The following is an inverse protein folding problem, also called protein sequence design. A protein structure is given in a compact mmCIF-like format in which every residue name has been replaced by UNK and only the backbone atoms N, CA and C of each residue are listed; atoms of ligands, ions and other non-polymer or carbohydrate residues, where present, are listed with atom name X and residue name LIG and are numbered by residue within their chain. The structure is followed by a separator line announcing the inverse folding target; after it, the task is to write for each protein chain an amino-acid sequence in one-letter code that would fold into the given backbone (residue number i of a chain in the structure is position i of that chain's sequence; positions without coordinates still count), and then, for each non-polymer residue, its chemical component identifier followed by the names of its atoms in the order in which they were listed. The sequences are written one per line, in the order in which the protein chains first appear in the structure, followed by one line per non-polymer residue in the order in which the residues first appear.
data_IF_554001159104
#
_entry.id   IF_554001159104
#
_cell.length_a   1.000
_cell.length_b   1.000
_cell.length_c   1.000
_cell.angle_alpha   90.00
_cell.angle_beta   90.00
_cell.angle_gamma   90.00
#
_symmetry.space_group_name_H-M   'P 1'
#
loop_
_entity.id
_entity.type
_entity.pdbx_description
1 polymer ?
#
# COMPACT_ATOMS: atom_id res chain seq x y z
N UNK A 1 0.03 22.75 -2.99
CA UNK A 1 0.17 21.82 -2.27
C UNK A 1 0.41 22.89 -0.81
N UNK A 2 -0.57 22.20 0.16
CA UNK A 2 -0.20 22.70 1.43
C UNK A 2 1.26 22.58 2.87
N UNK A 3 1.45 21.31 2.36
CA UNK A 3 2.41 20.94 2.79
C UNK A 3 3.71 21.17 1.85
N UNK A 4 3.65 21.81 1.12
CA UNK A 4 5.05 22.14 0.18
C UNK A 4 5.56 23.37 0.04
N UNK A 5 4.37 24.43 -0.22
CA UNK A 5 4.63 26.11 -0.44
C UNK A 5 3.85 26.55 1.22
N UNK A 6 3.16 26.13 1.82
CA UNK A 6 2.25 26.76 2.69
C UNK A 6 1.21 27.35 2.27
N UNK A 7 -0.16 27.82 3.08
CA UNK A 7 -0.94 28.73 2.88
C UNK A 7 -2.35 27.90 3.06
N UNK A 8 -3.23 28.74 2.72
CA UNK A 8 -4.74 28.09 2.92
C UNK A 8 -5.29 27.13 2.13
N UNK A 9 -6.24 26.24 2.56
CA UNK A 9 -6.78 25.38 1.37
C UNK A 9 -7.08 26.39 0.10
N UNK A 10 -6.66 25.86 -1.08
CA UNK A 10 -7.29 25.87 -2.20
C UNK A 10 -8.81 25.83 -2.30
N UNK A 11 -9.71 27.13 -3.05
CA UNK A 11 -11.09 26.96 -3.10
C UNK A 11 -11.30 26.44 -4.48
N UNK A 12 -11.61 25.10 -4.76
CA UNK A 12 -11.57 24.70 -5.97
C UNK A 12 -12.94 24.69 -6.90
N UNK A 13 -12.79 25.41 -8.03
CA UNK A 13 -13.48 25.59 -9.14
C UNK A 13 -13.55 23.95 -10.08
N UNK A 14 -12.78 23.93 -10.27
CA UNK A 14 -13.19 23.06 -11.49
C UNK A 14 -12.66 20.96 -10.73
N UNK A 15 -12.50 20.96 -9.32
CA UNK A 15 -11.87 19.27 -9.31
C UNK A 15 -12.68 19.68 -7.89
N UNK A 16 -13.01 18.41 -7.57
CA UNK A 16 -13.24 18.25 -5.78
C UNK A 16 -12.27 17.33 -5.07
N UNK A 17 -11.13 17.25 -5.87
CA UNK A 17 -9.66 16.65 -5.09
C UNK A 17 -9.19 17.43 -4.80
N UNK A 18 -8.86 17.74 -2.94
CA UNK A 18 -8.20 18.57 -2.24
C UNK A 18 -6.41 18.49 -2.55
N UNK A 19 -6.74 17.14 -2.48
CA UNK A 19 -5.25 16.85 -2.36
C UNK A 19 -4.79 15.66 -3.55
N UNK A 20 -4.13 16.03 -4.20
CA UNK A 20 -3.45 14.97 -5.01
C UNK A 20 -2.26 14.18 -4.43
N UNK A 21 -1.99 12.41 -4.21
CA UNK A 21 -1.11 11.47 -3.57
C UNK A 21 -0.66 11.05 -4.39
N UNK A 22 -0.07 10.10 -4.53
CA UNK A 22 1.14 9.50 -5.17
C UNK A 22 1.62 8.15 -3.88
N UNK A 23 1.18 7.30 -4.45
CA UNK A 23 1.76 5.41 -3.78
C UNK A 23 3.06 5.11 -4.17
N UNK A 24 4.05 4.88 -3.99
CA UNK A 24 5.50 4.34 -3.85
C UNK A 24 5.49 3.09 -3.34
N UNK A 25 6.00 2.35 -3.93
CA UNK A 25 6.81 1.19 -3.01
C UNK A 25 8.43 0.70 -3.65
N UNK A 26 8.81 0.88 -2.97
CA UNK A 26 10.18 0.67 -2.89
C UNK A 26 10.86 -0.92 -2.30
N UNK A 27 10.83 -2.06 -3.36
CA UNK A 27 11.08 -3.39 -2.88
C UNK A 27 12.95 -3.89 -2.55
N UNK A 28 13.78 -2.73 -3.04
CA UNK A 28 15.30 -2.64 -1.77
C UNK A 28 15.38 -2.39 -1.20
N UNK A 29 15.05 -1.60 -0.28
CA UNK A 29 14.86 -1.30 0.97
C UNK A 29 14.37 -2.60 1.36
N UNK A 30 15.25 -3.29 2.31
CA UNK A 30 15.15 -4.68 3.30
C UNK A 30 15.77 -4.43 4.10
N UNK A 31 14.93 -5.11 5.25
CA UNK A 31 15.52 -5.27 6.65
C UNK A 31 15.66 -7.14 6.83
N UNK A 32 16.72 -7.43 6.65
CA UNK A 32 17.17 -8.81 7.23
C UNK A 32 16.50 -9.11 8.59
N UNK A 33 16.22 -10.61 8.65
CA UNK A 33 16.03 -11.15 9.69
C UNK A 33 17.23 -11.50 10.42
N UNK A 34 17.84 -10.76 11.97
CA UNK A 34 18.78 -10.43 12.31
C UNK A 34 18.32 -11.68 13.82
N UNK A 35 19.88 -11.84 14.51
CA UNK A 35 19.92 -12.51 15.75
C UNK A 35 19.18 -11.08 16.94
N UNK A 36 18.91 -9.87 16.96
CA UNK A 36 18.72 -9.15 17.52
C UNK A 36 18.39 -7.33 16.67
N UNK A 37 17.08 -6.87 17.58
CA UNK A 37 16.08 -5.99 16.96
C UNK A 37 17.35 -4.65 17.51
N UNK A 38 17.04 -3.63 17.06
CA UNK A 38 17.46 -2.51 17.52
C UNK A 38 16.26 -2.01 18.51
N UNK A 39 17.29 -1.14 19.92
CA UNK A 39 16.18 -0.99 20.64
C UNK A 39 14.89 0.08 19.74
N UNK A 40 13.88 -0.14 20.56
CA UNK A 40 12.85 0.79 20.00
C UNK A 40 12.87 2.35 20.06
N UNK A 41 13.23 3.43 19.22
CA UNK A 41 13.20 4.69 19.34
C UNK A 41 12.15 5.09 19.14
N UNK A 42 11.59 5.65 19.98
CA UNK A 42 10.57 6.46 19.30
C UNK A 42 10.27 8.06 18.64
N UNK A 43 9.63 8.12 17.43
CA UNK A 43 10.18 9.53 16.95
C UNK A 43 8.56 10.40 17.23
N UNK A 44 8.65 11.82 18.54
CA UNK A 44 7.61 12.10 18.35
C UNK A 44 7.10 12.83 16.81
N UNK A 45 6.09 12.37 16.71
CA UNK A 45 5.93 12.94 15.29
C UNK A 45 6.28 11.79 14.02
N UNK A 46 6.38 10.62 13.81
CA UNK A 46 7.20 9.86 13.16
C UNK A 46 5.49 9.06 12.11
N UNK A 47 6.35 9.08 11.00
CA UNK A 47 5.34 9.32 9.54
C UNK A 47 5.43 7.59 9.62
N UNK A 48 5.81 6.64 10.52
CA UNK A 48 5.38 5.26 10.05
C UNK A 48 4.71 4.67 10.96
N UNK A 49 3.27 4.31 9.81
CA UNK A 49 2.41 3.40 10.21
C UNK A 49 3.23 2.21 11.32
N UNK A 50 2.32 1.95 11.99
CA UNK A 50 2.21 1.12 13.62
C UNK A 50 2.22 -0.65 12.70
N UNK A 51 2.51 -1.35 13.09
CA UNK A 51 1.90 -2.70 12.28
C UNK A 51 0.43 -3.10 12.60
N UNK A 52 0.12 -2.34 13.86
CA UNK A 52 -0.88 -3.07 14.27
C UNK A 52 -2.03 -2.45 13.98
N UNK A 53 -1.89 -1.12 12.86
CA UNK A 53 -3.00 -0.21 11.84
C UNK A 53 -2.88 -1.00 10.83
N UNK A 54 -1.94 -1.90 10.66
CA UNK A 54 -1.32 -2.37 9.35
C UNK A 54 -2.26 -4.06 8.83
N UNK A 55 -2.04 -4.46 9.99
CA UNK A 55 -2.39 -5.44 10.48
C UNK A 55 -4.23 -5.86 10.80
N UNK A 56 -4.84 -4.36 11.32
CA UNK A 56 -5.97 -4.20 11.36
C UNK A 56 -6.61 -4.03 9.28
N UNK A 57 -6.04 -3.30 8.70
CA UNK A 57 -6.37 -3.18 7.44
C UNK A 57 -5.95 -4.37 6.59
N UNK A 58 -5.70 -5.59 6.90
CA UNK A 58 -5.37 -6.49 6.55
C UNK A 58 -6.67 -7.23 6.53
N UNK A 59 -6.84 -7.43 7.83
CA UNK A 59 -7.62 -8.23 8.19
C UNK A 59 -9.53 -7.46 7.77
N UNK A 60 -9.53 -6.53 7.51
CA UNK A 60 -10.43 -5.65 7.05
C UNK A 60 -10.85 -6.54 5.68
N UNK A 61 -9.60 -6.31 4.90
CA UNK A 61 -9.09 -6.45 3.36
C UNK A 61 -9.99 -7.64 3.42
N UNK A 62 -9.31 -8.65 4.14
CA UNK A 62 -10.12 -10.24 3.98
C UNK A 62 -10.91 -10.63 4.39
N UNK A 63 -11.65 -9.96 5.67
CA UNK A 63 -13.38 -10.14 5.87
C UNK A 63 -14.07 -9.72 4.90
N UNK A 64 -13.92 -8.14 3.86
CA UNK A 64 -14.48 -8.05 2.75
C UNK A 64 -14.25 -8.69 1.36
N UNK A 65 -13.29 -9.46 1.49
CA UNK A 65 -12.98 -10.66 0.35
C UNK A 65 -13.62 -11.63 0.22
N UNK A 66 -13.95 -12.41 1.78
CA UNK A 66 -15.12 -13.51 2.02
C UNK A 66 -16.28 -13.11 1.61
N UNK A 67 -16.39 -12.10 1.76
CA UNK A 67 -18.07 -11.71 1.93
C UNK A 67 -18.74 -11.46 0.35
N UNK A 68 -18.15 -11.95 -0.73
CA UNK A 68 -18.31 -11.54 -2.27
C UNK A 68 -17.73 -12.66 -2.98
N UNK A 69 -18.63 -13.80 -3.18
CA UNK A 69 -18.64 -13.59 -5.10
C UNK A 69 -19.55 -13.44 -5.28
N UNK A 70 -18.88 -12.38 -5.86
CA UNK A 70 -19.36 -11.65 -6.88
C UNK A 70 -19.66 -12.50 -8.08
N UNK A 71 -20.37 -13.32 -8.84
CA UNK A 71 -20.43 -13.80 -9.80
C UNK A 71 -19.87 -13.07 -10.72
N UNK A 72 -18.73 -13.33 -11.58
CA UNK A 72 -18.11 -12.31 -12.36
C UNK A 72 -19.21 -12.32 -13.46
N UNK A 73 -19.83 -11.42 -13.68
CA UNK A 73 -20.75 -10.34 -14.50
C UNK A 73 -19.58 -10.38 -15.18
N UNK A 74 -19.25 -11.32 -16.27
CA UNK A 74 -18.86 -10.95 -17.98
C UNK A 74 -18.90 -9.52 -18.22
N UNK A 75 -18.19 -8.73 -18.45
CA UNK A 75 -18.30 -6.87 -18.56
C UNK A 75 -18.73 -7.25 -20.07
N UNK A 76 -19.60 -6.70 -20.54
CA UNK A 76 -19.78 -7.03 -22.14
C UNK A 76 -18.68 -5.67 -22.90
N UNK A 77 -18.03 -5.23 -21.95
CA UNK A 77 -16.71 -4.10 -22.83
C UNK A 77 -15.28 -5.19 -23.28
N UNK A 78 -15.61 -5.73 -24.26
CA UNK A 78 -14.27 -6.59 -24.60
C UNK A 78 -14.12 -7.87 -24.35
N UNK A 79 -14.49 -8.51 -25.08
CA UNK A 79 -14.86 -10.51 -24.38
C UNK A 79 -13.30 -10.79 -24.85
N UNK A 80 -12.01 -10.41 -24.38
CA UNK A 80 -10.64 -10.91 -23.59
C UNK A 80 -10.81 -12.16 -23.46
N UNK A 81 -10.80 -13.45 -24.47
CA UNK A 81 -10.89 -14.74 -24.38
C UNK A 81 -10.55 -15.38 -22.97
N UNK A 82 -11.00 -16.48 -22.31
CA UNK A 82 -10.57 -16.82 -20.90
C UNK A 82 -9.59 -17.49 -21.13
N UNK A 83 -8.51 -17.96 -22.15
CA UNK A 83 -6.92 -18.74 -22.20
C UNK A 83 -6.17 -17.05 -22.17
N UNK A 84 -6.45 -15.91 -22.71
CA UNK A 84 -5.69 -14.64 -22.33
C UNK A 84 -5.86 -14.14 -20.88
N UNK A 85 -6.96 -14.61 -19.98
CA UNK A 85 -7.09 -13.87 -18.34
C UNK A 85 -6.22 -15.55 -17.69
N UNK A 86 -6.58 -16.08 -18.17
CA UNK A 86 -5.75 -17.71 -17.61
C UNK A 86 -3.99 -17.63 -17.68
N UNK A 87 -3.61 -17.26 -18.50
CA UNK A 87 -2.47 -16.58 -19.13
C UNK A 87 -1.88 -15.59 -18.56
N UNK A 88 -2.79 -14.24 -18.11
CA UNK A 88 -2.58 -13.15 -17.41
C UNK A 88 -2.74 -13.81 -16.11
N UNK A 89 -3.23 -14.65 -15.53
CA UNK A 89 -3.25 -15.17 -13.80
C UNK A 89 -2.12 -15.90 -14.03
N UNK A 90 -1.52 -16.50 -14.69
CA UNK A 90 -0.74 -17.51 -14.59
C UNK A 90 0.65 -17.15 -14.66
N UNK A 91 0.83 -15.66 -15.69
CA UNK A 91 2.34 -14.70 -15.62
C UNK A 91 2.40 -14.01 -14.42
N UNK A 92 1.06 -13.53 -13.66
CA UNK A 92 1.02 -12.75 -12.21
C UNK A 92 1.24 -13.70 -11.14
N UNK A 93 1.01 -15.17 -11.14
CA UNK A 93 1.55 -16.01 -10.61
C UNK A 93 2.98 -15.93 -10.33
N UNK A 94 3.37 -16.67 -11.43
CA UNK A 94 4.76 -17.15 -11.45
C UNK A 94 5.77 -15.55 -11.34
N UNK A 95 5.33 -14.81 -11.79
CA UNK A 95 5.76 -13.79 -11.44
C UNK A 95 6.38 -13.58 -10.11
N UNK A 96 5.10 -13.08 -9.08
CA UNK A 96 5.35 -13.48 -7.74
C UNK A 96 5.75 -14.32 -7.12
N UNK A 97 5.73 -15.64 -7.78
CA UNK A 97 6.39 -16.95 -7.43
C UNK A 97 7.76 -16.89 -7.23
N UNK A 98 8.29 -16.32 -7.93
CA UNK A 98 9.95 -15.91 -8.16
C UNK A 98 10.02 -14.85 -7.00
N UNK A 99 9.85 -13.96 -6.91
CA UNK A 99 9.54 -12.70 -6.13
C UNK A 99 9.40 -13.28 -4.56
N UNK A 100 8.47 -14.55 -4.43
CA UNK A 100 8.17 -14.88 -3.10
C UNK A 100 9.30 -16.28 -2.20
N UNK A 101 10.23 -16.69 -3.88
CA UNK A 101 10.69 -17.39 -2.82
C UNK A 101 12.26 -16.81 -2.76
N UNK A 102 12.34 -15.82 -2.90
CA UNK A 102 13.68 -15.00 -2.16
C UNK A 102 13.40 -13.98 -1.69
N UNK A 103 12.32 -13.99 -0.68
CA UNK A 103 12.12 -12.94 0.31
C UNK A 103 11.91 -13.44 1.93
N UNK A 104 11.41 -14.64 1.96
CA UNK A 104 10.42 -14.57 3.35
C UNK A 104 11.21 -14.99 4.34
N UNK A 105 12.20 -15.90 4.16
CA UNK A 105 13.17 -16.53 5.29
C UNK A 105 14.02 -15.72 5.78
N UNK A 106 14.46 -14.66 4.90
CA UNK A 106 15.76 -14.09 5.37
C UNK A 106 15.42 -12.22 5.79
N UNK A 107 14.03 -12.00 5.19
CA UNK A 107 13.92 -10.79 5.35
C UNK A 107 12.85 -10.88 6.48
N UNK A 108 12.83 -9.60 7.48
CA UNK A 108 12.03 -9.45 7.98
C UNK A 108 10.99 -8.45 7.69
N UNK A 109 11.39 -7.37 6.53
CA UNK A 109 11.19 -6.23 5.74
C UNK A 109 11.71 -6.73 4.14
N UNK A 110 10.31 -6.94 3.51
CA UNK A 110 10.70 -7.12 2.12
C UNK A 110 10.89 -5.59 1.52
N UNK A 111 10.42 -4.95 1.77
CA UNK A 111 10.44 -3.11 1.33
C UNK A 111 9.85 -2.41 2.07
N UNK A 112 9.61 -0.68 1.57
CA UNK A 112 9.22 0.15 2.33
C UNK A 112 7.92 0.67 0.86
N UNK A 113 6.56 1.22 1.56
CA UNK A 113 5.96 2.02 0.51
C UNK A 113 5.71 3.03 1.23
N UNK A 114 5.42 3.89 0.48
CA UNK A 114 4.98 5.60 1.06
C UNK A 114 3.90 6.07 0.28
N UNK A 115 3.25 7.17 1.31
CA UNK A 115 2.28 7.91 0.63
C UNK A 115 3.10 9.18 0.59
N UNK A 116 2.68 9.99 -0.96
CA UNK A 116 3.57 11.28 -1.09
C UNK A 116 2.77 12.25 -1.47
N UNK A 117 2.85 13.27 -1.67
CA UNK A 117 2.51 14.09 -2.14
C UNK A 117 2.58 14.36 -3.70
N UNK A 118 2.21 15.22 -4.40
CA UNK A 118 2.77 15.32 -6.02
C UNK A 118 3.87 15.78 -6.13
N UNK A 119 4.59 16.75 -5.14
CA UNK A 119 5.87 16.67 -5.12
C UNK A 119 6.97 16.27 -3.90
N UNK A 120 6.59 15.26 -4.25
CA UNK A 120 7.39 13.88 -3.35
C UNK A 120 7.74 14.04 -1.73
N UNK A 121 7.21 15.01 -1.05
CA UNK A 121 6.89 14.77 -0.14
C UNK A 121 6.38 13.72 0.63
N UNK A 122 6.64 13.41 1.51
CA UNK A 122 6.08 12.38 2.32
C UNK A 122 5.44 12.57 3.72
N UNK A 123 4.20 11.98 3.09
CA UNK A 123 2.90 11.83 4.03
C UNK A 123 3.31 10.69 5.17
N UNK A 124 3.42 9.74 5.06
CA UNK A 124 2.95 7.97 5.62
C UNK A 124 3.82 7.31 5.39
N UNK A 125 4.87 6.35 6.22
CA UNK A 125 5.35 5.40 5.34
C UNK A 125 5.26 4.05 5.97
N UNK A 126 4.68 2.99 5.22
CA UNK A 126 4.64 1.46 5.57
C UNK A 126 6.00 0.54 5.64
N UNK A 127 5.79 -0.42 6.46
CA UNK A 127 7.18 -1.55 6.33
C UNK A 127 6.56 -2.79 5.87
N UNK A 128 6.88 -2.87 4.86
CA UNK A 128 6.00 -4.07 3.96
C UNK A 128 6.81 -5.40 4.70
N UNK A 129 5.69 -6.42 5.13
CA UNK A 129 5.75 -7.47 5.85
C UNK A 129 5.85 -8.69 4.72
N UNK A 130 5.18 -8.65 3.92
CA UNK A 130 4.75 -9.57 2.82
C UNK A 130 4.95 -9.72 1.95
N UNK A 131 5.66 -11.05 0.96
CA UNK A 131 6.32 -10.58 -0.55
C UNK A 131 4.91 -9.98 -1.45
N UNK A 132 5.27 -9.00 -2.20
CA UNK A 132 4.35 -8.94 -3.54
C UNK A 132 3.57 -7.26 -2.87
N UNK A 133 2.66 -6.81 -3.87
CA UNK A 133 2.05 -5.99 -3.82
C UNK A 133 0.54 -5.77 -3.62
N UNK A 134 0.51 -6.29 -2.19
CA UNK A 134 -0.66 -6.23 -1.33
C UNK A 134 -1.54 -4.71 -1.09
N UNK A 135 -2.73 -4.91 -1.40
CA UNK A 135 -3.71 -3.88 -1.34
C UNK A 135 -3.47 -3.07 -0.13
N UNK A 136 -3.76 -3.85 0.71
CA UNK A 136 -4.16 -3.37 2.15
C UNK A 136 -3.11 -2.50 2.55
N UNK A 137 -1.82 -2.36 2.18
CA UNK A 137 -0.46 -1.39 2.39
C UNK A 137 -1.11 -0.20 2.07
N UNK A 138 -1.97 -0.32 0.74
CA UNK A 138 -1.93 1.17 0.15
C UNK A 138 -3.54 2.18 0.73
N UNK A 139 -4.11 0.88 1.30
CA UNK A 139 -5.43 0.89 1.62
C UNK A 139 -5.32 2.00 3.55
N UNK A 140 -4.22 0.76 4.39
CA UNK A 140 -3.63 1.87 5.36
C UNK A 140 -3.30 3.00 5.18
N UNK A 141 -2.50 3.22 4.83
CA UNK A 141 -1.81 4.60 4.43
C UNK A 141 -2.78 5.29 3.87
N UNK A 142 -3.90 5.34 3.02
CA UNK A 142 -4.85 6.28 2.78
C UNK A 142 -5.73 6.25 3.81
N UNK A 143 -6.08 5.58 4.85
CA UNK A 143 -7.11 5.68 6.09
C UNK A 143 -6.37 6.30 7.03
N UNK A 144 -5.52 6.07 7.45
CA UNK A 144 -4.63 7.21 8.20
C UNK A 144 -4.57 8.62 8.04
N UNK A 145 -4.14 9.27 6.50
CA UNK A 145 -4.36 10.24 5.57
C UNK A 145 -5.46 11.08 6.42
N UNK A 146 -6.52 10.59 6.14
CA UNK A 146 -7.78 10.91 6.17
C UNK A 146 -7.92 11.30 7.96
N UNK A 147 -7.68 10.15 8.45
CA UNK A 147 -8.24 10.15 9.69
C UNK A 147 -7.53 11.34 10.56
N UNK A 148 -5.55 11.67 10.30
CA UNK A 148 -4.87 12.58 10.75
C UNK A 148 -5.77 13.84 10.72
N UNK A 149 -6.28 14.04 9.51
CA UNK A 149 -6.75 15.61 9.52
C UNK A 149 -8.38 16.20 9.74
N UNK A 150 -9.16 15.03 10.46
CA UNK A 150 -10.49 15.20 10.82
C UNK A 150 -10.20 15.04 12.45
N UNK A 151 -9.34 15.20 13.03
CA UNK A 151 -9.07 15.56 14.67
C UNK A 151 -8.69 16.23 14.99
#
# INVERSE_FOLDING_TARGET
CPLCFGGPWPNLKHTKAHVLVCIDANFGQKRRKGSGTDPTIEFIGGRFLSTSAVDAMEGEVDERRKGKERPRTRGTAARVPDHVLDECEESFLAAQEKVAKASKNYYSETGLMALLCRHDRVLWTVNLTTPGERQHYALALKMYDVVSRLC
#
